data_IF_591943618344
#
_entry.id   IF_591943618344
#
_cell.length_a   1.000
_cell.length_b   1.000
_cell.length_c   1.000
_cell.angle_alpha   90.00
_cell.angle_beta   90.00
_cell.angle_gamma   90.00
#
_symmetry.space_group_name_H-M   'P 1'
#
loop_
_entity.id
_entity.type
_entity.pdbx_description
1 polymer ?
#
# COMPACT_ATOMS: atom_id res chain seq x y z
N UNK A 1 -16.22 -5.02 6.22
CA UNK A 1 -15.26 -5.38 4.86
C UNK A 1 -14.70 -4.56 4.05
N UNK A 2 -15.21 -3.64 3.66
CA UNK A 2 -14.56 -1.78 3.19
C UNK A 2 -13.31 -1.88 3.32
N UNK A 3 -13.00 -1.40 4.93
CA UNK A 3 -11.87 -0.89 5.63
C UNK A 3 -10.45 -2.06 5.44
N UNK A 4 -11.30 -3.36 5.28
CA UNK A 4 -10.10 -4.30 5.60
C UNK A 4 -9.43 -4.54 3.94
N UNK A 5 -9.90 -4.49 3.12
CA UNK A 5 -9.73 -4.13 1.47
C UNK A 5 -8.89 -2.78 1.51
N UNK A 6 -9.47 -1.83 1.66
CA UNK A 6 -8.52 -0.77 1.44
C UNK A 6 -7.07 -0.65 2.41
N UNK A 7 -7.04 -1.56 3.34
CA UNK A 7 -5.93 -2.16 4.13
C UNK A 7 -4.80 -2.42 2.99
N UNK A 8 -4.95 -3.22 1.44
CA UNK A 8 -4.40 -3.73 0.52
C UNK A 8 -4.00 -2.66 -0.79
N UNK A 9 -4.46 -1.70 -0.51
CA UNK A 9 -4.48 -0.77 -1.57
C UNK A 9 -2.99 -0.35 -2.29
N UNK A 10 -1.79 -1.13 -1.32
CA UNK A 10 -0.36 -0.88 -1.76
C UNK A 10 -0.14 -1.49 -3.12
N UNK A 11 -0.68 -2.39 -3.54
CA UNK A 11 -1.10 -3.41 -4.81
C UNK A 11 -0.28 -2.23 -5.89
N UNK A 12 -0.74 -1.03 -6.27
CA UNK A 12 -0.65 -0.22 -7.28
C UNK A 12 0.39 0.01 -7.45
N UNK A 13 1.31 0.21 -6.21
CA UNK A 13 2.47 0.33 -6.57
C UNK A 13 3.37 -0.79 -6.91
N UNK A 14 2.96 -1.79 -7.52
CA UNK A 14 3.83 -3.11 -8.10
C UNK A 14 4.58 -3.08 -9.26
N UNK A 15 4.16 -2.19 -10.12
CA UNK A 15 4.40 -1.99 -11.35
C UNK A 15 5.46 -1.02 -11.42
N UNK A 16 5.57 0.21 -10.43
CA UNK A 16 6.93 0.84 -10.34
C UNK A 16 8.52 0.11 -9.27
N UNK A 17 7.61 -1.29 -8.31
CA UNK A 17 8.72 -1.75 -7.61
C UNK A 17 8.79 -2.71 -8.39
N UNK A 18 8.44 -3.25 -9.54
CA UNK A 18 9.13 -4.17 -10.52
C UNK A 18 9.89 -3.60 -11.22
N UNK A 19 9.44 -2.00 -11.59
CA UNK A 19 10.75 -1.54 -12.40
C UNK A 19 12.39 -1.68 -11.72
N UNK A 20 11.91 -1.33 -10.65
CA UNK A 20 12.85 -0.57 -9.34
C UNK A 20 13.66 -2.17 -9.05
N UNK A 21 13.15 -3.63 -9.27
CA UNK A 21 14.28 -4.50 -8.73
C UNK A 21 15.44 -5.14 -9.45
N UNK A 22 16.67 -5.31 -8.85
CA UNK A 22 17.76 -6.07 -9.73
C UNK A 22 17.38 -7.48 -10.26
N UNK A 23 16.00 -8.21 -9.82
CA UNK A 23 15.44 -9.28 -10.14
C UNK A 23 14.11 -9.75 -10.19
N UNK A 24 13.26 -9.29 -11.59
CA UNK A 24 11.94 -9.10 -11.12
C UNK A 24 11.22 -10.37 -11.28
N UNK A 25 11.92 -11.52 -10.91
CA UNK A 25 11.02 -12.93 -11.47
C UNK A 25 10.99 -13.56 -9.85
N UNK A 26 11.58 -12.81 -8.62
CA UNK A 26 11.22 -12.79 -7.54
C UNK A 26 10.08 -12.42 -7.09
N UNK A 27 9.29 -11.38 -7.49
CA UNK A 27 7.71 -10.52 -7.47
C UNK A 27 6.98 -11.26 -7.00
N UNK A 28 7.04 -12.20 -7.64
CA UNK A 28 5.41 -12.70 -7.31
C UNK A 28 5.64 -14.04 -5.77
N UNK A 29 6.57 -14.21 -5.84
CA UNK A 29 7.08 -14.97 -4.25
C UNK A 29 6.55 -13.72 -2.96
N UNK A 30 7.45 -12.91 -3.46
CA UNK A 30 7.53 -11.70 -2.75
C UNK A 30 6.29 -11.14 -2.47
N UNK A 31 5.07 -10.45 -3.19
CA UNK A 31 3.95 -10.45 -3.11
C UNK A 31 2.92 -11.42 -2.45
N UNK A 32 3.38 -12.45 -2.30
CA UNK A 32 2.75 -13.46 -1.46
C UNK A 32 2.79 -13.47 -0.54
N UNK A 33 4.75 -13.67 0.06
CA UNK A 33 4.88 -13.61 0.90
C UNK A 33 4.27 -11.95 2.28
N UNK A 34 4.11 -11.04 1.49
CA UNK A 34 4.06 -9.85 1.86
C UNK A 34 2.40 -9.79 2.46
N UNK A 35 1.70 -10.25 1.24
CA UNK A 35 0.00 -10.67 1.39
C UNK A 35 0.05 -11.43 2.89
N UNK A 36 0.58 -12.63 2.84
CA UNK A 36 0.37 -13.38 4.07
C UNK A 36 0.77 -12.88 5.34
N UNK A 37 1.93 -11.99 5.43
CA UNK A 37 2.54 -11.62 6.63
C UNK A 37 1.37 -10.45 7.10
N UNK A 38 1.19 -9.56 6.31
CA UNK A 38 0.04 -8.50 6.43
C UNK A 38 -1.35 -8.81 7.01
N UNK A 39 -1.73 -10.47 6.30
CA UNK A 39 -2.71 -10.97 6.98
C UNK A 39 -2.73 -11.71 8.04
N UNK A 40 -1.52 -12.06 8.88
CA UNK A 40 -1.49 -12.39 10.25
C UNK A 40 -1.08 -11.24 11.21
N UNK A 41 -0.60 -10.04 10.67
CA UNK A 41 -0.55 -8.69 11.60
C UNK A 41 -1.90 -8.27 11.53
N UNK A 42 -2.76 -8.06 10.58
CA UNK A 42 -4.27 -7.40 10.77
C UNK A 42 -5.18 -8.50 11.49
N UNK A 43 -4.88 -9.91 11.67
CA UNK A 43 -5.98 -10.55 12.14
C UNK A 43 -5.52 -11.05 13.74
N UNK A 44 -4.21 -10.46 13.61
CA UNK A 44 -3.45 -10.38 15.26
C UNK A 44 -4.16 -8.62 15.85
N UNK A 45 -3.31 -8.34 15.74
CA UNK A 45 -3.60 -6.77 15.64
C UNK A 45 -5.32 -6.40 16.14
N UNK A 46 -6.14 -7.22 15.04
CA UNK A 46 -7.92 -7.07 15.02
C UNK A 46 -8.42 -8.13 16.41
N UNK A 47 -8.22 -9.45 16.65
CA UNK A 47 -8.39 -9.92 17.31
C UNK A 47 -7.50 -9.19 18.93
N UNK A 48 -6.44 -9.03 18.88
CA UNK A 48 -6.02 -7.90 20.04
C UNK A 48 -6.39 -6.59 20.52
N UNK A 49 -7.08 -5.95 19.65
CA UNK A 49 -7.93 -4.90 19.84
C UNK A 49 -9.66 -5.21 20.17
N UNK A 50 -9.77 -6.59 19.34
CA UNK A 50 -10.96 -6.99 20.00
C UNK A 50 -11.59 -7.34 21.81
N UNK A 51 -10.23 -7.99 21.79
CA UNK A 51 -10.33 -8.92 23.36
C UNK A 51 -9.87 -7.50 24.43
N UNK A 52 -9.43 -6.61 23.81
CA UNK A 52 -8.76 -5.24 25.43
C UNK A 52 -9.89 -4.54 25.28
N UNK A 53 -10.98 -4.11 24.29
CA UNK A 53 -11.66 -2.57 24.41
C UNK A 53 -13.35 -3.62 23.91
N UNK A 54 -13.58 -4.99 23.73
CA UNK A 54 -15.08 -5.25 24.03
C UNK A 54 -16.05 -5.05 22.59
N UNK A 55 -16.87 -5.14 23.38
CA UNK A 55 -18.24 -4.46 21.97
C UNK A 55 -17.93 -2.81 21.72
N UNK A 56 -16.94 -2.63 22.80
CA UNK A 56 -17.70 -0.74 22.83
C UNK A 56 -16.20 -0.30 21.78
N UNK A 57 -15.69 -1.03 20.32
CA UNK A 57 -14.34 -0.93 19.72
C UNK A 57 -15.56 0.36 18.61
N UNK A 58 -15.00 1.38 18.71
CA UNK A 58 -15.00 2.55 17.93
C UNK A 58 -14.10 1.91 16.51
N UNK A 59 -14.34 1.96 15.10
CA UNK A 59 -14.25 2.12 13.61
C UNK A 59 -12.46 3.19 13.99
N UNK A 60 -12.20 3.79 14.95
CA UNK A 60 -10.28 3.89 15.20
C UNK A 60 -10.51 3.71 16.51
N UNK A 61 -9.39 2.96 16.95
CA UNK A 61 -9.43 2.23 18.31
C UNK A 61 -8.41 3.74 18.78
N UNK A 62 -7.26 4.65 17.99
CA UNK A 62 -7.08 5.79 18.30
C UNK A 62 -8.12 6.49 19.22
N UNK A 63 -9.54 6.51 18.66
CA UNK A 63 -10.10 7.36 19.43
C UNK A 63 -10.88 7.04 20.66
N UNK A 64 -10.87 5.30 20.64
CA UNK A 64 -11.27 5.01 22.00
C UNK A 64 -10.42 5.08 23.13
N UNK A 65 -9.50 5.25 22.90
CA UNK A 65 -8.13 5.41 24.02
C UNK A 65 -8.85 6.53 25.06
N UNK A 66 -8.56 6.67 26.48
CA UNK A 66 -9.06 7.79 27.58
C UNK A 66 -7.49 8.82 26.64
N UNK A 67 -7.54 10.15 26.54
CA UNK A 67 -6.28 10.74 26.44
C UNK A 67 -5.57 11.16 27.15
N UNK A 68 -4.68 10.25 27.06
CA UNK A 68 -2.99 10.31 27.67
C UNK A 68 -1.77 10.99 27.34
N UNK A 69 -0.75 11.82 27.87
CA UNK A 69 0.19 12.12 26.97
C UNK A 69 0.73 11.12 26.24
N UNK A 70 0.96 9.49 26.47
CA UNK A 70 0.89 8.37 25.98
C UNK A 70 0.10 8.06 24.40
N UNK A 71 -1.16 8.53 24.23
CA UNK A 71 -2.08 8.11 23.20
C UNK A 71 -1.73 9.08 22.40
N UNK A 72 -1.38 10.55 23.26
CA UNK A 72 -1.18 11.64 22.24
C UNK A 72 -0.03 12.01 21.87
N UNK A 73 1.00 10.98 22.26
CA UNK A 73 2.17 11.02 21.14
C UNK A 73 2.02 9.77 20.28
N UNK A 74 1.57 8.72 20.69
CA UNK A 74 1.04 8.05 19.53
C UNK A 74 0.54 8.63 18.21
N UNK A 75 -0.96 9.12 18.28
CA UNK A 75 -1.44 10.09 18.02
C UNK A 75 -0.94 11.07 16.80
N UNK A 76 0.17 11.67 16.92
CA UNK A 76 0.87 12.52 16.90
C UNK A 76 1.68 11.98 15.36
N UNK A 77 2.59 10.95 15.92
CA UNK A 77 3.31 9.75 14.92
C UNK A 77 2.24 9.00 13.74
N UNK A 78 1.08 8.24 14.63
CA UNK A 78 0.43 8.20 13.03
C UNK A 78 -0.48 9.80 12.29
N UNK A 79 -0.32 10.50 12.73
CA UNK A 79 -0.57 12.09 11.91
C UNK A 79 0.49 11.85 10.76
N UNK A 80 1.59 11.93 11.26
CA UNK A 80 2.78 12.09 10.19
C UNK A 80 3.00 11.08 9.70
N UNK A 81 3.03 9.47 9.84
CA UNK A 81 2.85 8.66 8.96
C UNK A 81 1.84 8.87 7.68
N UNK A 82 0.13 9.30 8.29
CA UNK A 82 -0.50 8.90 7.27
C UNK A 82 0.03 10.43 6.49
N UNK A 83 0.71 11.95 6.33
CA UNK A 83 1.45 12.58 6.08
C UNK A 83 2.50 12.26 4.51
N UNK A 84 3.06 11.37 5.72
CA UNK A 84 4.32 10.58 4.52
C UNK A 84 3.57 9.80 3.66
N UNK A 85 2.52 8.80 4.32
CA UNK A 85 1.56 8.01 2.82
C UNK A 85 1.06 8.52 1.79
N UNK A 86 0.57 9.73 2.05
CA UNK A 86 -0.16 10.72 0.77
C UNK A 86 0.86 10.86 -0.30
N UNK A 87 1.59 11.71 -0.21
CA UNK A 87 3.14 11.51 -1.16
C UNK A 87 3.36 9.93 -2.02
N UNK A 88 3.67 8.90 -1.38
CA UNK A 88 3.55 7.75 -1.67
C UNK A 88 2.02 7.42 -2.69
N UNK A 89 1.05 7.79 -2.15
CA UNK A 89 -0.35 7.43 -2.92
C UNK A 89 -0.24 8.15 -4.08
N UNK A 90 0.21 9.56 -4.11
CA UNK A 90 0.15 10.21 -5.36
C UNK A 90 1.02 9.85 -6.75
N UNK A 91 2.22 8.65 -6.60
CA UNK A 91 3.31 8.19 -6.79
C UNK A 91 2.79 7.54 -8.36
N UNK A 92 1.77 6.87 -8.33
CA UNK A 92 1.34 5.91 -9.61
C UNK A 92 0.12 7.24 -10.44
N UNK A 93 -0.48 7.95 -9.37
CA UNK A 93 -1.48 8.99 -10.35
C UNK A 93 -0.44 9.98 -11.04
N UNK A 94 0.71 10.81 -10.59
CA UNK A 94 1.26 11.59 -10.95
C UNK A 94 2.45 10.45 -12.75
N UNK A 95 2.31 9.48 -11.99
CA UNK A 95 2.83 8.62 -13.53
C UNK A 95 1.78 8.47 -14.63
N UNK A 96 1.35 8.13 -14.27
CA UNK A 96 -0.29 7.93 -15.07
C UNK A 96 -0.28 9.19 -15.50
N UNK A 97 -0.64 10.75 -15.20
CA UNK A 97 -0.86 11.66 -15.47
C UNK A 97 0.16 12.37 -16.86
N UNK A 98 1.43 11.75 -16.24
CA UNK A 98 2.79 12.23 -17.19
C UNK A 98 2.58 11.34 -18.31
N UNK A 99 2.05 10.33 -18.17
CA UNK A 99 1.95 9.26 -19.37
C UNK A 99 0.33 10.24 -20.56
N UNK A 100 -0.71 10.46 -20.04
CA UNK A 100 -1.72 11.02 -20.01
C UNK A 100 -1.66 12.20 -20.80
N UNK A 101 -1.03 13.36 -20.52
CA UNK A 101 -0.29 14.23 -21.16
C UNK A 101 0.38 14.76 -21.86
N UNK A 102 1.27 13.63 -22.50
CA UNK A 102 2.41 13.22 -23.21
C UNK A 102 3.66 14.40 -22.61
N UNK A 103 3.53 14.85 -21.71
CA UNK A 103 4.75 15.51 -21.34
C UNK A 103 6.34 14.11 -20.80
N UNK A 104 7.19 14.12 -22.12
CA UNK A 104 8.21 13.61 -22.13
C UNK A 104 8.75 14.67 -21.08
N UNK A 105 9.40 14.41 -20.12
CA UNK A 105 10.40 14.66 -18.94
C UNK A 105 10.84 13.80 -18.09
N UNK A 106 12.02 13.07 -18.63
CA UNK A 106 12.96 12.53 -18.18
C UNK A 106 13.20 11.10 -17.54
N UNK A 107 12.01 10.15 -17.68
CA UNK A 107 12.00 8.56 -17.32
C UNK A 107 11.60 7.78 -18.43
N UNK A 108 13.29 7.65 -19.22
CA UNK A 108 12.68 6.41 -20.19
C UNK A 108 12.04 4.95 -19.70
N UNK A 109 10.98 5.07 -19.85
CA UNK A 109 10.30 3.56 -19.05
C UNK A 109 9.48 3.18 -20.47
N UNK A 110 10.84 1.98 -21.13
CA UNK A 110 10.12 1.13 -22.05
C UNK A 110 8.70 0.44 -21.69
N UNK A 111 7.65 1.18 -21.81
CA UNK A 111 6.38 0.35 -21.60
C UNK A 111 6.09 -0.61 -23.57
N UNK A 112 6.84 -0.84 -24.27
CA UNK A 112 6.69 -1.52 -25.51
C UNK A 112 8.18 -2.60 -25.77
N UNK A 113 8.08 -3.59 -24.91
CA UNK A 113 8.33 -5.05 -25.87
C UNK A 113 7.03 -5.56 -25.66
N UNK A 114 6.46 -6.10 -24.87
CA UNK A 114 5.61 -7.11 -24.61
C UNK A 114 4.53 -7.28 -25.45
N UNK A 115 4.31 -6.30 -26.12
CA UNK A 115 2.77 -6.88 -26.74
C UNK A 115 2.56 -6.77 -28.27
N UNK A 116 4.33 -6.70 -28.72
CA UNK A 116 4.76 -7.63 -29.74
C UNK A 116 5.21 -9.14 -29.52
N UNK A 117 5.09 -9.51 -28.29
CA UNK A 117 5.47 -11.41 -27.99
C UNK A 117 4.02 -12.02 -28.26
N UNK A 118 2.99 -11.47 -27.86
CA UNK A 118 1.76 -12.27 -28.24
C UNK A 118 1.24 -12.33 -29.70
N UNK A 119 1.50 -11.65 -30.33
CA UNK A 119 1.28 -11.57 -31.87
C UNK A 119 1.75 -12.47 -32.95
N UNK A 120 2.77 -13.75 -31.95
CA UNK A 120 3.37 -14.71 -32.71
C UNK A 120 3.05 -16.49 -32.01
N UNK A 121 1.42 -16.09 -31.55
CA UNK A 121 1.53 -17.21 -30.84
C UNK A 121 -0.01 -17.76 -30.92
N UNK A 122 -0.38 -17.07 -32.42
CA UNK A 122 -1.64 -17.78 -33.05
C UNK A 122 -1.06 -18.15 -34.73
#
# INVERSE_FOLDING_TARGET
VGTAVFAYEGIQLVIPIQEGMARPECLEGLILFIAVTCAVLFIGFGTFGYLTFGDDVADIVLLSLPKSAYVTTVQVMYTIAIFCSLPLMFFPATVILEHALGLKTGTKHSLLPKMKTNLWRV
#
